data_IF_192949785404
#
_entry.id   IF_192949785404
#
_cell.length_a   1.000
_cell.length_b   1.000
_cell.length_c   1.000
_cell.angle_alpha   90.00
_cell.angle_beta   90.00
_cell.angle_gamma   90.00
#
_symmetry.space_group_name_H-M   'P 1'
#
loop_
_entity.id
_entity.type
_entity.pdbx_description
1 polymer ?
#
# COMPACT_ATOMS: atom_id res chain seq x y z
N UNK A 1 64.43 -4.96 0.26
CA UNK A 1 63.11 -4.65 1.27
C UNK A 1 62.40 -5.97 1.15
N UNK A 2 62.11 -6.34 2.41
CA UNK A 2 61.05 -7.92 2.57
C UNK A 2 59.80 -7.32 2.36
N UNK A 3 58.94 -8.04 1.44
CA UNK A 3 57.13 -8.05 1.38
C UNK A 3 56.68 -7.69 2.77
N UNK A 4 55.54 -6.78 3.20
CA UNK A 4 54.94 -6.20 4.07
C UNK A 4 54.31 -7.93 4.33
N UNK A 5 54.07 -8.94 4.25
CA UNK A 5 53.88 -10.11 3.96
C UNK A 5 54.60 -10.72 5.43
N UNK A 6 56.07 -10.96 5.02
CA UNK A 6 57.32 -11.36 5.18
C UNK A 6 57.51 -10.44 6.68
N UNK A 7 57.39 -8.95 6.44
CA UNK A 7 57.54 -8.49 7.62
C UNK A 7 56.38 -9.05 8.84
N UNK A 8 55.12 -8.94 8.19
CA UNK A 8 54.28 -8.94 9.26
C UNK A 8 53.96 -11.02 10.04
N UNK A 9 54.80 -11.49 9.18
CA UNK A 9 55.15 -12.63 9.53
C UNK A 9 56.43 -12.85 11.06
N UNK A 10 57.08 -12.01 10.88
CA UNK A 10 58.30 -11.81 11.44
C UNK A 10 58.00 -11.79 12.57
N UNK A 11 58.89 -13.28 13.77
CA UNK A 11 58.79 -13.64 15.02
C UNK A 11 58.11 -12.09 16.26
N UNK A 12 58.98 -10.98 15.82
CA UNK A 12 58.52 -10.09 16.55
C UNK A 12 57.07 -9.53 16.57
N UNK A 13 56.39 -9.25 15.52
CA UNK A 13 55.11 -9.20 14.64
C UNK A 13 54.44 -9.93 15.52
N UNK A 14 54.65 -11.55 15.15
CA UNK A 14 54.18 -12.33 15.61
C UNK A 14 53.55 -12.31 17.31
N UNK A 15 54.58 -12.10 17.77
CA UNK A 15 54.86 -11.82 19.00
C UNK A 15 53.70 -10.87 19.79
N UNK A 16 54.04 -9.44 19.28
CA UNK A 16 53.43 -8.36 19.82
C UNK A 16 51.93 -8.56 19.31
N UNK A 17 51.32 -8.82 17.96
CA UNK A 17 50.00 -9.46 17.68
C UNK A 17 49.29 -10.82 18.61
N UNK A 18 50.23 -11.58 18.90
CA UNK A 18 49.71 -12.64 20.30
C UNK A 18 49.86 -11.40 21.46
N UNK A 19 50.40 -10.85 21.92
CA UNK A 19 50.03 -10.66 23.18
C UNK A 19 48.84 -9.41 23.11
N UNK A 20 48.89 -8.61 22.00
CA UNK A 20 47.49 -7.93 21.77
C UNK A 20 46.29 -8.41 22.06
N UNK A 21 46.43 -10.15 21.29
CA UNK A 21 45.37 -10.47 20.81
C UNK A 21 45.36 -11.09 22.07
N UNK A 22 45.61 -11.15 22.87
CA UNK A 22 45.70 -12.10 24.55
C UNK A 22 44.97 -11.09 25.58
N UNK A 23 45.65 -9.65 25.50
CA UNK A 23 44.47 -8.39 25.70
C UNK A 23 43.31 -8.15 25.56
N UNK A 24 43.22 -8.67 24.19
CA UNK A 24 41.60 -8.07 23.55
C UNK A 24 40.83 -9.27 23.81
N UNK A 25 41.20 -10.72 23.95
CA UNK A 25 39.90 -11.94 23.76
C UNK A 25 39.20 -11.46 24.94
N UNK A 26 39.42 -11.40 25.94
CA UNK A 26 38.46 -11.20 26.96
C UNK A 26 38.08 -10.12 26.83
N UNK A 27 38.58 -8.70 26.64
CA UNK A 27 37.43 -7.80 26.81
C UNK A 27 36.54 -7.59 25.25
N UNK A 28 36.75 -8.31 24.19
CA UNK A 28 35.88 -8.25 23.05
C UNK A 28 35.35 -9.92 23.07
N UNK A 29 34.79 -10.46 23.85
CA UNK A 29 33.80 -11.46 23.76
C UNK A 29 32.55 -11.04 24.29
N UNK A 30 31.59 -10.91 23.29
CA UNK A 30 30.27 -10.91 23.69
C UNK A 30 29.20 -12.13 25.28
N UNK A 31 29.24 -11.25 26.19
CA UNK A 31 28.69 -12.71 27.60
C UNK A 31 27.55 -13.16 26.64
N UNK A 32 27.12 -14.21 26.67
CA UNK A 32 26.04 -15.25 26.22
C UNK A 32 24.91 -14.60 26.99
N UNK A 33 24.50 -14.46 27.95
CA UNK A 33 23.61 -13.32 28.61
C UNK A 33 23.52 -12.09 28.65
N UNK A 34 22.53 -10.92 27.91
CA UNK A 34 22.61 -9.97 28.05
C UNK A 34 22.36 -8.92 29.86
N UNK A 35 21.61 -10.26 30.26
CA UNK A 35 21.62 -9.55 31.70
C UNK A 35 22.66 -9.67 32.50
N UNK A 36 24.31 -10.25 32.14
CA UNK A 36 25.03 -10.08 32.88
C UNK A 36 26.29 -8.74 32.75
N UNK A 37 25.45 -7.78 31.95
CA UNK A 37 26.44 -6.75 31.20
C UNK A 37 25.73 -5.59 32.31
N UNK A 38 26.04 -4.95 33.49
CA UNK A 38 25.95 -3.45 34.18
C UNK A 38 26.29 -2.15 33.94
N UNK A 39 27.10 -2.69 32.52
CA UNK A 39 27.79 -1.44 32.03
C UNK A 39 26.86 -0.97 30.94
N UNK A 40 25.81 0.35 30.59
CA UNK A 40 25.26 0.65 29.55
C UNK A 40 26.28 0.95 28.21
N UNK A 41 27.43 1.59 28.77
CA UNK A 41 28.65 1.80 27.23
C UNK A 41 28.74 -0.07 26.31
N UNK A 42 28.87 -0.84 27.23
CA UNK A 42 29.27 -2.37 26.84
C UNK A 42 28.13 -2.41 26.28
N UNK A 43 26.89 -2.53 26.72
CA UNK A 43 25.70 -3.22 26.26
C UNK A 43 25.11 -2.32 24.52
N UNK A 44 25.73 -0.84 24.66
CA UNK A 44 25.67 -0.56 23.38
C UNK A 44 26.97 -1.26 22.30
N UNK A 45 27.96 -1.02 22.73
CA UNK A 45 29.02 -1.95 21.86
C UNK A 45 28.85 -3.06 21.70
N UNK A 46 27.81 -4.10 22.14
CA UNK A 46 27.56 -4.99 21.99
C UNK A 46 26.37 -4.96 20.70
N UNK A 47 25.92 -4.03 21.28
CA UNK A 47 24.27 -4.23 20.02
C UNK A 47 25.10 -3.56 18.78
N UNK A 48 25.91 -2.81 18.63
CA UNK A 48 26.56 -2.12 17.27
C UNK A 48 27.44 -3.42 16.84
N UNK A 49 28.51 -4.25 17.65
CA UNK A 49 29.03 -5.46 17.08
C UNK A 49 27.44 -6.74 16.18
N UNK A 50 26.85 -6.77 17.13
CA UNK A 50 25.39 -7.76 16.22
C UNK A 50 25.22 -7.54 14.98
N UNK A 51 24.62 -5.85 14.93
CA UNK A 51 24.26 -5.39 13.67
C UNK A 51 25.19 -5.50 12.63
N UNK A 52 26.60 -5.40 13.01
CA UNK A 52 27.54 -5.49 11.73
C UNK A 52 27.34 -6.59 11.27
N UNK A 53 27.39 -8.01 12.21
CA UNK A 53 27.42 -9.34 12.27
C UNK A 53 26.22 -9.85 11.49
N UNK A 54 25.12 -8.83 11.50
CA UNK A 54 23.98 -9.08 10.95
C UNK A 54 23.93 -8.76 9.03
N UNK A 55 24.55 -7.54 8.83
CA UNK A 55 24.72 -6.55 7.49
C UNK A 55 25.52 -7.38 7.26
N UNK A 56 26.59 -7.86 7.26
CA UNK A 56 27.58 -9.41 6.97
C UNK A 56 26.94 -10.48 6.27
N UNK A 57 25.92 -10.98 7.43
CA UNK A 57 25.38 -12.06 6.64
C UNK A 57 24.47 -11.72 5.95
N UNK A 58 23.70 -10.72 6.02
CA UNK A 58 22.81 -9.90 4.89
C UNK A 58 23.43 -10.16 3.44
N UNK A 59 24.62 -9.51 3.23
CA UNK A 59 25.26 -9.52 2.19
C UNK A 59 25.70 -10.98 1.94
N UNK A 60 25.86 -11.91 2.75
CA UNK A 60 26.28 -13.22 2.32
C UNK A 60 25.43 -13.92 1.32
N UNK A 61 23.94 -13.35 2.35
CA UNK A 61 22.60 -14.09 1.63
C UNK A 61 21.99 -13.43 0.60
N UNK A 62 22.53 -12.26 -0.20
CA UNK A 62 22.16 -12.19 -1.16
C UNK A 62 22.45 -12.41 -2.67
N UNK A 63 23.67 -12.95 -2.22
CA UNK A 63 24.24 -13.98 -3.07
C UNK A 63 23.61 -15.23 -3.61
N UNK A 64 22.71 -15.33 -4.97
CA UNK A 64 21.67 -15.89 -4.89
C UNK A 64 22.52 -17.61 -5.15
N UNK A 65 24.13 -17.15 -6.06
CA UNK A 65 24.75 -18.74 -5.79
C UNK A 65 25.21 -19.58 -5.04
N UNK A 66 24.77 -19.36 -3.82
CA UNK A 66 24.51 -20.11 -2.68
C UNK A 66 23.98 -21.07 -2.50
N UNK A 67 24.68 -22.25 -2.37
CA UNK A 67 23.83 -23.66 -2.09
C UNK A 67 22.27 -23.51 -1.16
N UNK A 68 21.18 -23.84 -1.01
CA UNK A 68 19.97 -23.57 -0.78
C UNK A 68 19.94 -23.97 0.55
N UNK A 69 21.10 -24.88 1.13
CA UNK A 69 21.12 -25.29 2.66
C UNK A 69 21.72 -24.34 3.16
N UNK A 70 23.05 -23.52 2.54
CA UNK A 70 23.80 -22.61 3.44
C UNK A 70 22.69 -21.34 3.67
N UNK A 71 21.97 -20.95 2.40
CA UNK A 71 21.24 -19.95 2.45
C UNK A 71 19.92 -20.12 3.77
N UNK A 72 19.72 -21.11 4.05
CA UNK A 72 18.85 -21.66 5.13
C UNK A 72 19.13 -21.13 6.82
N UNK A 73 20.52 -22.34 6.53
CA UNK A 73 21.21 -22.08 7.52
C UNK A 73 21.54 -20.34 7.71
N UNK A 74 22.47 -19.79 6.89
CA UNK A 74 22.57 -18.25 7.02
C UNK A 74 21.14 -17.43 7.59
N UNK A 75 20.13 -17.86 6.73
CA UNK A 75 18.90 -16.82 7.34
C UNK A 75 18.55 -17.33 8.95
N UNK A 76 18.78 -18.89 9.35
CA UNK A 76 18.45 -18.94 10.72
C UNK A 76 19.79 -17.87 11.78
N UNK A 77 21.05 -18.39 10.99
CA UNK A 77 21.30 -17.07 11.94
C UNK A 77 21.23 -15.80 12.60
N UNK A 78 20.74 -15.55 11.02
CA UNK A 78 20.09 -13.73 10.94
C UNK A 78 19.09 -13.61 11.78
N UNK A 79 18.08 -14.66 11.82
CA UNK A 79 17.10 -14.25 12.83
C UNK A 79 17.45 -14.89 14.38
N UNK A 80 18.84 -15.72 14.76
CA UNK A 80 19.32 -15.78 16.14
C UNK A 80 19.82 -14.58 16.30
N UNK A 81 20.65 -14.04 15.34
CA UNK A 81 21.43 -12.41 16.20
C UNK A 81 20.23 -11.47 16.00
N UNK A 82 19.01 -11.43 15.47
CA UNK A 82 17.97 -10.64 15.58
C UNK A 82 17.24 -10.49 17.06
N UNK A 83 17.25 -11.77 17.69
CA UNK A 83 16.59 -12.09 18.77
C UNK A 83 17.52 -11.81 19.81
N UNK A 84 18.96 -12.18 19.97
CA UNK A 84 20.41 -11.43 20.26
C UNK A 84 20.16 -10.00 20.52
N UNK A 85 19.94 -9.37 19.39
CA UNK A 85 20.08 -7.88 19.70
C UNK A 85 18.88 -6.95 20.24
N UNK A 86 17.49 -8.02 19.68
CA UNK A 86 16.22 -7.32 20.85
C UNK A 86 16.49 -7.75 22.63
N UNK A 87 17.27 -9.05 22.77
CA UNK A 87 18.01 -8.72 24.23
C UNK A 87 18.73 -8.07 24.89
N UNK A 88 19.57 -7.40 23.81
CA UNK A 88 20.58 -6.14 24.28
C UNK A 88 19.64 -5.35 24.21
N UNK A 89 18.61 -4.96 23.44
CA UNK A 89 18.00 -3.56 23.25
C UNK A 89 16.97 -3.53 24.47
N UNK A 90 16.98 -4.74 24.97
CA UNK A 90 15.77 -5.00 26.38
C UNK A 90 16.81 -4.12 27.77
N UNK A 91 18.02 -4.74 27.72
CA UNK A 91 18.90 -4.44 28.28
C UNK A 91 19.20 -3.30 28.58
N UNK A 92 19.49 -2.56 27.60
CA UNK A 92 19.89 -1.37 27.37
C UNK A 92 18.94 0.00 27.85
N UNK A 93 17.70 -0.49 27.43
CA UNK A 93 16.09 0.25 28.47
C UNK A 93 16.69 0.39 30.34
N UNK A 94 16.66 -1.24 30.25
CA UNK A 94 16.79 -1.34 32.07
C UNK A 94 17.51 -0.85 32.37
N UNK A 95 18.88 -0.61 31.43
CA UNK A 95 20.32 0.26 32.18
C UNK A 95 19.89 1.74 32.33
N UNK A 96 18.80 2.11 31.78
CA UNK A 96 18.05 3.40 31.70
C UNK A 96 18.62 4.49 30.46
N UNK A 97 18.73 3.32 29.32
CA UNK A 97 19.63 4.01 28.00
C UNK A 97 18.42 4.49 27.25
N UNK A 98 18.82 4.70 25.71
CA UNK A 98 18.11 5.13 24.75
C UNK A 98 17.33 3.75 24.29
N UNK A 99 16.04 4.26 23.75
CA UNK A 99 14.93 3.56 23.29
C UNK A 99 14.96 2.78 21.54
N UNK A 100 15.83 1.97 21.45
CA UNK A 100 16.31 1.51 20.02
C UNK A 100 15.40 0.76 19.24
N UNK A 101 14.00 0.67 20.26
CA UNK A 101 13.10 -0.03 19.28
C UNK A 101 12.09 0.75 19.05
N UNK A 102 11.72 2.02 19.16
CA UNK A 102 11.10 3.07 18.72
C UNK A 102 11.80 4.00 18.28
N UNK A 103 12.87 4.48 18.05
CA UNK A 103 13.50 5.47 17.50
C UNK A 103 14.02 4.64 16.32
N UNK A 104 14.48 3.54 16.23
CA UNK A 104 14.77 2.87 14.62
C UNK A 104 13.42 2.70 13.89
N UNK A 105 13.54 3.44 12.75
CA UNK A 105 12.55 2.39 11.19
C UNK A 105 13.30 1.37 11.07
N UNK A 106 12.61 0.27 10.91
CA UNK A 106 13.33 -1.15 10.82
C UNK A 106 14.02 -1.06 9.81
N UNK A 107 15.08 -0.20 9.93
CA UNK A 107 16.12 -0.15 8.53
C UNK A 107 16.60 -1.12 8.52
N UNK A 108 16.84 -2.58 8.90
CA UNK A 108 17.10 -3.70 8.38
C UNK A 108 15.40 -4.53 7.77
N UNK A 109 14.89 -3.78 7.85
CA UNK A 109 13.47 -4.66 6.92
C UNK A 109 13.70 -3.90 5.53
N UNK A 110 14.56 -3.27 4.80
CA UNK A 110 15.22 -2.62 3.91
C UNK A 110 15.08 -4.40 2.79
N UNK A 111 15.14 -5.76 3.50
CA UNK A 111 15.19 -6.90 3.00
C UNK A 111 14.48 -7.98 3.64
N UNK A 112 14.11 -7.54 4.63
CA UNK A 112 13.72 -8.60 5.26
C UNK A 112 12.09 -8.67 5.25
N UNK A 113 11.29 -9.91 4.53
CA UNK A 113 9.94 -9.50 4.60
C UNK A 113 9.59 -10.52 5.75
N UNK A 114 8.88 -9.94 6.66
CA UNK A 114 8.14 -11.05 7.52
C UNK A 114 7.23 -12.11 6.87
N UNK A 115 6.94 -12.81 7.24
CA UNK A 115 5.75 -13.87 6.88
C UNK A 115 4.41 -13.58 7.84
N UNK A 116 3.39 -12.99 7.04
CA UNK A 116 2.13 -13.13 7.71
C UNK A 116 1.76 -14.05 8.76
N UNK A 117 1.93 -13.69 10.13
CA UNK A 117 1.29 -14.79 10.75
C UNK A 117 2.27 -15.87 11.40
N UNK A 118 3.40 -15.67 10.74
CA UNK A 118 4.56 -16.49 11.36
C UNK A 118 5.42 -16.28 12.40
N UNK A 119 4.96 -15.75 13.43
CA UNK A 119 5.46 -15.49 14.90
C UNK A 119 6.71 -14.77 14.74
N UNK A 120 6.62 -13.94 13.67
CA UNK A 120 8.21 -13.09 13.68
C UNK A 120 9.66 -13.40 13.05
N UNK A 121 9.72 -14.45 12.77
CA UNK A 121 10.57 -15.13 12.01
C UNK A 121 10.63 -14.39 9.87
N UNK A 122 11.94 -14.06 9.90
CA UNK A 122 12.27 -13.23 8.70
C UNK A 122 13.10 -14.05 7.40
N UNK A 123 12.86 -13.66 6.29
CA UNK A 123 13.44 -14.25 5.35
C UNK A 123 13.66 -12.80 4.67
N UNK A 124 15.26 -13.10 4.17
CA UNK A 124 16.45 -12.20 3.81
C UNK A 124 17.20 -12.64 2.50
N UNK A 125 17.25 -11.71 1.19
CA UNK A 125 17.65 -11.73 0.56
C UNK A 125 17.23 -13.13 -0.55
N UNK A 126 18.22 -13.88 -0.91
CA UNK A 126 17.85 -15.09 -1.89
C UNK A 126 17.08 -16.08 -0.96
N UNK A 127 17.27 -16.17 -0.11
CA UNK A 127 16.39 -17.20 1.29
C UNK A 127 14.45 -16.80 0.73
N UNK A 128 14.12 -15.97 0.52
CA UNK A 128 12.48 -15.67 -0.06
C UNK A 128 12.59 -16.80 -1.14
N UNK A 129 13.68 -16.82 -1.63
CA UNK A 129 13.08 -17.46 -3.29
C UNK A 129 13.35 -18.97 -3.09
N UNK A 130 13.76 -19.45 -2.12
CA UNK A 130 13.89 -20.92 -1.84
C UNK A 130 12.36 -21.81 -2.12
N UNK A 131 12.58 -22.83 -2.46
CA UNK A 131 11.45 -23.48 -2.49
C UNK A 131 10.68 -23.86 -1.18
N UNK A 132 8.78 -23.59 -1.40
CA UNK A 132 8.16 -23.39 -0.44
C UNK A 132 8.24 -22.53 0.61
N UNK A 133 9.52 -21.41 0.60
CA UNK A 133 9.27 -20.17 0.69
C UNK A 133 8.20 -19.13 0.22
N UNK A 134 8.75 -19.40 -1.33
CA UNK A 134 8.27 -18.01 -2.80
C UNK A 134 7.01 -18.49 -2.48
N UNK A 135 5.96 -19.32 -2.04
CA UNK A 135 4.91 -19.57 -2.57
C UNK A 135 4.21 -18.96 -1.42
N UNK A 136 5.17 -18.93 -0.25
CA UNK A 136 4.27 -17.84 1.04
C UNK A 136 4.45 -16.41 0.68
N UNK A 137 5.29 -15.88 0.42
CA UNK A 137 5.23 -14.55 -0.56
C UNK A 137 4.82 -14.34 -1.45
N UNK A 138 4.81 -15.60 -2.46
CA UNK A 138 4.06 -14.90 -3.71
C UNK A 138 2.13 -14.49 -3.35
N UNK A 139 2.29 -13.43 -2.80
CA UNK A 139 0.46 -13.37 -2.70
C UNK A 139 -0.49 -13.66 -4.00
N UNK A 140 -1.63 -14.51 -3.55
CA UNK A 140 -2.02 -14.51 -5.03
C UNK A 140 -2.39 -13.49 -5.78
N UNK A 141 -2.66 -13.43 -6.78
CA UNK A 141 -2.73 -11.90 -8.06
C UNK A 141 -3.97 -11.15 -7.62
N UNK A 142 -4.09 -10.36 -6.82
CA UNK A 142 -4.84 -9.59 -6.43
C UNK A 142 -6.42 -9.71 -7.66
N UNK A 143 -7.45 -10.65 -7.23
CA UNK A 143 -8.44 -10.30 -8.37
C UNK A 143 -8.83 -9.25 -8.95
N UNK A 144 -8.83 -9.58 -10.48
CA UNK A 144 -9.02 -8.10 -11.63
C UNK A 144 -9.99 -6.93 -10.73
N UNK A 145 -9.47 -6.12 -10.51
CA UNK A 145 -10.83 -4.88 -9.66
C UNK A 145 -12.01 -4.96 -10.42
N UNK A 146 -13.14 -5.28 -9.22
CA UNK A 146 -14.39 -5.47 -10.28
C UNK A 146 -14.67 -3.89 -10.26
N UNK A 147 -15.40 -3.54 -11.89
CA UNK A 147 -16.08 -2.67 -12.31
C UNK A 147 -16.66 -2.02 -10.84
N UNK A 148 -16.10 -0.43 -11.30
CA UNK A 148 -16.42 0.33 -9.59
C UNK A 148 -17.91 0.87 -10.15
N UNK A 149 -19.09 1.29 -9.12
CA UNK A 149 -20.22 2.01 -9.90
C UNK A 149 -20.21 2.90 -10.54
N UNK A 150 -19.09 3.77 -10.62
CA UNK A 150 -18.61 4.72 -10.99
C UNK A 150 -18.47 4.16 -12.67
N UNK A 151 -17.86 3.26 -13.29
CA UNK A 151 -17.22 2.90 -14.37
C UNK A 151 -18.65 2.08 -15.04
N UNK A 152 -19.50 1.61 -14.02
CA UNK A 152 -20.77 0.99 -14.45
C UNK A 152 -22.22 2.49 -15.06
N UNK A 153 -21.61 3.41 -14.54
CA UNK A 153 -22.64 4.55 -14.97
C UNK A 153 -22.24 5.59 -15.68
N UNK A 154 -20.93 5.07 -16.21
CA UNK A 154 -19.96 6.22 -17.51
C UNK A 154 -20.76 6.29 -18.97
N UNK A 155 -21.19 4.91 -19.01
CA UNK A 155 -22.16 4.59 -20.21
C UNK A 155 -23.60 4.91 -20.56
N UNK A 156 -23.92 5.30 -19.17
CA UNK A 156 -25.87 5.76 -18.88
C UNK A 156 -25.86 6.84 -19.28
N UNK A 157 -26.03 7.55 -20.74
CA UNK A 157 -26.28 8.66 -21.42
C UNK A 157 -28.20 8.86 -20.96
N UNK A 158 -28.79 10.15 -21.07
CA UNK A 158 -29.51 10.76 -20.92
C UNK A 158 -30.80 9.89 -21.49
N UNK A 159 -30.30 9.68 -22.82
CA UNK A 159 -31.23 8.60 -23.56
C UNK A 159 -31.82 7.61 -22.99
N UNK A 160 -30.66 6.93 -22.09
CA UNK A 160 -31.43 5.36 -21.88
C UNK A 160 -32.67 5.65 -20.40
N UNK A 161 -33.06 7.19 -20.34
CA UNK A 161 -33.91 7.44 -19.10
C UNK A 161 -35.25 7.96 -20.14
N UNK A 162 -34.85 7.51 -21.28
CA UNK A 162 -35.86 8.83 -22.20
C UNK A 162 -36.16 9.95 -22.55
N UNK A 163 -35.22 10.88 -21.56
CA UNK A 163 -35.20 12.32 -21.57
C UNK A 163 -35.23 12.92 -23.12
N UNK A 164 -34.96 12.44 -23.82
CA UNK A 164 -34.74 13.08 -25.67
C UNK A 164 -35.89 12.55 -26.45
N UNK A 165 -36.86 12.21 -26.19
CA UNK A 165 -38.32 11.64 -26.80
C UNK A 165 -39.49 12.37 -27.10
N UNK A 166 -39.05 13.27 -26.19
CA UNK A 166 -39.79 14.88 -26.31
C UNK A 166 -39.07 15.81 -27.02
N UNK A 167 -38.08 15.92 -27.20
CA UNK A 167 -37.95 16.78 -28.23
C UNK A 167 -37.47 16.11 -30.06
N UNK A 168 -38.11 15.36 -30.16
CA UNK A 168 -38.66 14.80 -31.42
C UNK A 168 -39.54 16.12 -32.35
N UNK A 169 -38.36 16.46 -32.83
CA UNK A 169 -39.27 17.69 -34.14
C UNK A 169 -40.53 17.08 -34.94
N UNK A 170 -40.56 15.69 -35.06
CA UNK A 170 -41.82 15.39 -35.83
C UNK A 170 -43.01 15.26 -34.21
N UNK A 171 -42.78 14.68 -33.80
CA UNK A 171 -43.86 14.98 -32.52
C UNK A 171 -44.23 16.40 -32.68
N UNK A 172 -43.77 17.70 -31.95
CA UNK A 172 -43.81 18.60 -32.25
C UNK A 172 -44.42 19.58 -32.76
N UNK A 173 -43.99 18.63 -34.34
CA UNK A 173 -44.72 19.68 -35.54
C UNK A 173 -47.03 19.00 -35.91
N UNK A 174 -46.81 17.85 -35.19
CA UNK A 174 -47.70 17.53 -35.14
C UNK A 174 -48.53 17.55 -33.87
N UNK A 175 -48.35 17.73 -33.33
CA UNK A 175 -49.07 18.79 -32.06
C UNK A 175 -49.14 20.09 -32.54
N UNK A 176 -48.27 20.81 -32.80
CA UNK A 176 -49.14 22.30 -33.39
C UNK A 176 -50.11 21.80 -34.44
N UNK A 177 -49.77 21.58 -35.51
CA UNK A 177 -51.18 20.67 -36.48
C UNK A 177 -52.46 20.39 -35.74
N UNK A 178 -52.48 19.45 -34.64
CA UNK A 178 -53.45 18.90 -33.71
C UNK A 178 -54.33 20.44 -33.28
N UNK A 179 -53.30 21.65 -32.26
CA UNK A 179 -53.44 22.80 -32.18
C UNK A 179 -54.17 23.53 -32.97
N UNK A 180 -53.68 24.23 -33.92
CA UNK A 180 -54.23 25.28 -34.61
C UNK A 180 -55.34 24.56 -35.25
N UNK A 181 -56.00 23.36 -35.54
CA UNK A 181 -57.13 22.64 -35.92
C UNK A 181 -57.87 22.74 -34.67
N UNK A 182 -57.63 22.43 -33.82
CA UNK A 182 -59.15 22.62 -32.35
C UNK A 182 -59.37 24.33 -32.30
N UNK A 183 -58.29 24.93 -32.43
CA UNK A 183 -58.22 26.56 -32.16
C UNK A 183 -59.39 27.01 -33.33
N UNK A 184 -59.12 26.42 -35.07
CA UNK A 184 -60.07 26.73 -35.57
C UNK A 184 -61.71 26.48 -35.01
N UNK A 185 -61.55 25.16 -35.27
CA UNK A 185 -62.77 24.73 -34.73
C UNK A 185 -63.52 25.47 -33.41
N UNK A 186 -62.63 25.88 -32.41
CA UNK A 186 -62.81 26.18 -31.53
C UNK A 186 -63.80 27.93 -31.94
N UNK A 187 -63.22 28.39 -32.83
CA UNK A 187 -63.34 29.95 -32.82
C UNK A 187 -64.91 29.94 -33.99
N UNK A 188 -64.96 28.75 -35.27
CA UNK A 188 -65.55 28.20 -35.87
C UNK A 188 -67.55 27.97 -34.55
N UNK A 189 -66.91 27.60 -33.89
CA UNK A 189 -67.99 27.13 -33.00
C UNK A 189 -68.69 28.32 -31.89
N UNK A 190 -67.40 29.08 -31.85
CA UNK A 190 -67.80 30.52 -31.48
C UNK A 190 -68.81 31.68 -32.22
N UNK A 191 -68.11 31.62 -33.50
CA UNK A 191 -68.95 32.36 -34.71
C UNK A 191 -70.35 32.15 -34.85
N UNK A 192 -70.36 30.51 -34.77
CA UNK A 192 -71.79 29.98 -35.03
C UNK A 192 -73.02 30.34 -33.48
N UNK A 193 -71.94 30.49 -32.47
CA UNK A 193 -72.73 30.72 -31.47
C UNK A 193 -73.64 32.27 -31.34
N UNK A 194 -71.98 33.22 -31.62
CA UNK A 194 -72.67 34.66 -31.86
C UNK A 194 -73.80 35.03 -32.44
N UNK A 195 -73.15 34.37 -33.67
CA UNK A 195 -74.56 34.46 -34.97
C UNK A 195 -76.20 34.19 -34.52
N UNK A 196 -76.12 32.81 -33.78
CA UNK A 196 -77.24 32.44 -32.89
C UNK A 196 -77.53 33.46 -31.87
N UNK A 197 -76.58 33.73 -31.03
CA UNK A 197 -77.12 34.97 -30.20
C UNK A 197 -77.34 36.18 -30.76
N UNK A 198 -77.33 36.44 -31.58
CA UNK A 198 -77.32 37.91 -32.46
C UNK A 198 -78.65 37.75 -33.26
N UNK A 199 -79.39 36.52 -34.01
CA UNK A 199 -80.43 35.67 -34.41
C UNK A 199 -81.68 36.28 -33.44
N UNK A 200 -81.06 35.39 -32.44
CA UNK A 200 -82.00 35.49 -31.45
C UNK A 200 -82.53 36.68 -30.86
N UNK A 201 -81.08 37.66 -30.62
CA UNK A 201 -81.34 39.14 -30.35
C UNK A 201 -82.42 39.50 -31.33
N UNK A 202 -82.53 39.64 -32.41
CA UNK A 202 -82.81 39.92 -33.65
C UNK A 202 -84.26 39.60 -33.30
N UNK A 203 -84.33 38.38 -33.60
CA UNK A 203 -86.13 37.42 -33.14
C UNK A 203 -86.48 37.76 -32.17
N UNK A 204 -86.30 38.18 -31.15
CA UNK A 204 -86.94 39.08 -29.95
C UNK A 204 -87.40 40.41 -30.13
N UNK A 205 -87.49 41.01 -31.44
CA UNK A 205 -87.74 42.15 -31.59
C UNK A 205 -88.19 43.26 -30.27
N UNK A 206 -86.88 44.01 -30.09
CA UNK A 206 -86.84 44.91 -29.07
C UNK A 206 -87.20 45.89 -30.26
N UNK A 207 -88.59 46.23 -30.25
CA UNK A 207 -88.92 47.44 -30.25
C UNK A 207 -88.82 48.40 -29.01
N UNK A 208 -87.74 49.10 -29.10
CA UNK A 208 -87.75 50.15 -28.62
C UNK A 208 -88.02 51.74 -29.23
N UNK A 209 -89.13 52.10 -29.28
CA UNK A 209 -90.29 53.03 -29.64
C UNK A 209 -89.05 54.50 -28.65
N UNK A 210 -88.91 55.48 -29.23
CA UNK A 210 -88.56 56.02 -28.60
C UNK A 210 -86.54 56.66 -28.49
#
# INVERSE_FOLDING_TARGET
MARNEEKAQSLLNRWTSMKQDFSDTFKNRRPYLASECDNLKDAERWRRQIIKEISKKVADIQNAGLGEHVIRDLNDEINKRIREKYHWEKRIIELNGSDYTRSQPSAYDADGTVVQGGGGYKYFGAAKNLPGVRELFEKEALPEPKRVREEMYKHIEPDYYGLREDDDAAMLEAEQAAETRLRKDAMEAWDKAEKERLAQVAALGVITQS
#
